data_IF_254193727086
#
_entry.id   IF_254193727086
#
_cell.length_a   1.000
_cell.length_b   1.000
_cell.length_c   1.000
_cell.angle_alpha   90.00
_cell.angle_beta   90.00
_cell.angle_gamma   90.00
#
_symmetry.space_group_name_H-M   'P 1'
#
loop_
_entity.id
_entity.type
_entity.pdbx_description
1 polymer ?
#
# COMPACT_ATOMS: atom_id res chain seq x y z
N UNK A 1 -19.04 -30.15 -35.05
CA UNK A 1 -17.74 -30.04 -33.76
C UNK A 1 -18.34 -28.76 -32.70
N UNK A 2 -18.66 -29.13 -31.48
CA UNK A 2 -19.18 -27.90 -30.65
C UNK A 2 -17.31 -27.86 -30.25
N UNK A 3 -17.29 -26.18 -30.24
CA UNK A 3 -16.04 -25.72 -29.70
C UNK A 3 -16.15 -26.08 -27.67
N UNK A 4 -15.92 -26.83 -27.42
CA UNK A 4 -15.69 -26.49 -25.57
C UNK A 4 -15.31 -24.84 -25.08
N UNK A 5 -16.35 -24.09 -24.77
CA UNK A 5 -15.54 -22.63 -24.32
C UNK A 5 -15.11 -23.36 -23.08
N UNK A 6 -13.43 -23.17 -22.91
CA UNK A 6 -13.06 -23.16 -22.21
C UNK A 6 -12.55 -22.25 -21.02
N UNK A 7 -13.68 -22.32 -20.12
CA UNK A 7 -14.01 -21.05 -18.82
C UNK A 7 -12.93 -21.35 -18.30
N UNK A 8 -11.76 -20.34 -18.11
CA UNK A 8 -10.69 -20.17 -17.11
C UNK A 8 -11.18 -20.02 -16.18
N UNK A 9 -10.48 -21.56 -15.49
CA UNK A 9 -11.17 -21.51 -13.46
C UNK A 9 -10.64 -20.42 -13.16
N UNK A 10 -11.21 -19.51 -12.92
CA UNK A 10 -11.01 -18.09 -11.83
C UNK A 10 -10.41 -18.54 -10.34
N UNK A 11 -9.10 -18.79 -9.76
CA UNK A 11 -8.84 -19.03 -8.73
C UNK A 11 -9.95 -19.04 -7.74
N UNK A 12 -10.64 -19.62 -6.97
CA UNK A 12 -11.25 -19.05 -5.56
C UNK A 12 -10.59 -19.24 -4.56
N UNK A 13 -10.68 -18.11 -4.07
CA UNK A 13 -10.11 -17.76 -2.58
C UNK A 13 -11.26 -17.82 -1.37
N UNK A 14 -11.53 -19.13 -0.61
CA UNK A 14 -12.26 -18.89 0.30
C UNK A 14 -11.50 -19.12 1.85
N UNK A 15 -11.96 -17.80 2.47
CA UNK A 15 -11.31 -17.36 4.18
C UNK A 15 -12.48 -17.62 5.19
N UNK A 16 -11.54 -18.55 5.69
CA UNK A 16 -12.31 -18.84 6.81
C UNK A 16 -12.60 -18.25 8.30
N UNK A 17 -13.12 -18.41 8.69
CA UNK A 17 -13.14 -18.01 10.77
C UNK A 17 -13.22 -16.71 10.38
N UNK A 18 -13.99 -15.47 9.83
CA UNK A 18 -14.12 -14.51 9.60
C UNK A 18 -15.25 -14.19 10.88
N UNK A 19 -14.35 -13.34 11.99
CA UNK A 19 -15.53 -12.78 13.10
C UNK A 19 -17.17 -12.17 12.77
N UNK A 20 -18.22 -12.83 13.11
CA UNK A 20 -19.38 -11.81 12.25
C UNK A 20 -19.24 -9.85 12.96
N UNK A 21 -18.24 -9.45 13.34
CA UNK A 21 -18.18 -7.98 14.12
C UNK A 21 -17.41 -7.90 12.23
N UNK A 22 -16.08 -8.14 12.23
CA UNK A 22 -15.27 -8.22 11.01
C UNK A 22 -16.49 -8.15 9.59
N UNK A 23 -16.84 -9.25 9.26
CA UNK A 23 -17.94 -9.31 8.49
C UNK A 23 -18.94 -8.41 7.82
N UNK A 24 -19.16 -8.27 9.17
CA UNK A 24 -20.98 -6.83 8.86
C UNK A 24 -19.89 -5.54 8.86
N UNK A 25 -18.38 -5.26 9.56
CA UNK A 25 -17.95 -4.01 9.07
C UNK A 25 -17.27 -3.81 7.81
N UNK A 26 -16.86 -5.10 6.99
CA UNK A 26 -16.69 -4.91 5.51
C UNK A 26 -18.35 -4.86 4.95
N UNK A 27 -19.29 -5.75 4.98
CA UNK A 27 -20.26 -5.15 4.16
C UNK A 27 -20.95 -3.62 4.38
N UNK A 28 -20.77 -3.15 5.48
CA UNK A 28 -20.49 -1.84 5.63
C UNK A 28 -19.86 -0.85 4.83
N UNK A 29 -18.59 -1.20 4.74
CA UNK A 29 -17.92 -0.61 4.31
C UNK A 29 -18.03 -0.41 2.60
N UNK A 30 -18.39 -2.28 1.96
CA UNK A 30 -18.83 -2.38 0.88
C UNK A 30 -19.88 -1.66 0.11
N UNK A 31 -21.13 -1.55 1.67
CA UNK A 31 -22.51 -0.62 0.71
C UNK A 31 -21.93 0.61 0.61
N UNK A 32 -21.08 1.26 1.69
CA UNK A 32 -20.27 3.00 1.83
C UNK A 32 -19.78 3.18 0.39
N UNK A 33 -19.09 2.41 -0.42
CA UNK A 33 -17.98 2.51 -1.58
C UNK A 33 -19.38 1.78 -2.56
N UNK A 34 -20.13 1.66 -2.74
CA UNK A 34 -21.00 1.18 -3.72
C UNK A 34 -20.26 -0.17 -4.60
N UNK A 35 -19.40 -1.15 -3.89
CA UNK A 35 -18.57 -2.21 -4.25
C UNK A 35 -19.65 -3.54 -3.39
N UNK A 36 -18.95 -4.54 -4.17
CA UNK A 36 -18.89 -5.91 -3.44
C UNK A 36 -17.90 -6.26 -2.53
N UNK A 37 -18.08 -6.93 -1.15
CA UNK A 37 -17.26 -7.32 -0.60
C UNK A 37 -16.06 -8.15 -1.05
N UNK A 38 -16.35 -8.88 -2.17
CA UNK A 38 -15.33 -9.60 -3.12
C UNK A 38 -14.22 -8.31 -3.39
N UNK A 39 -14.78 -7.67 -4.33
CA UNK A 39 -14.20 -6.29 -4.90
C UNK A 39 -13.37 -5.24 -3.78
N UNK A 40 -13.85 -5.26 -2.49
CA UNK A 40 -13.51 -4.48 -1.19
C UNK A 40 -12.28 -5.45 -0.50
N UNK A 41 -12.15 -6.77 -0.63
CA UNK A 41 -11.42 -7.44 -0.22
C UNK A 41 -9.87 -7.47 -1.45
N UNK A 42 -10.11 -8.04 -2.11
CA UNK A 42 -9.91 -8.16 -3.34
C UNK A 42 -8.67 -6.81 -3.36
N UNK A 43 -9.19 -5.86 -3.28
CA UNK A 43 -8.39 -4.49 -3.59
C UNK A 43 -7.34 -4.22 -2.13
N UNK A 44 -8.42 -4.48 -1.01
CA UNK A 44 -7.47 -5.06 0.29
C UNK A 44 -6.46 -5.23 0.05
N UNK A 45 -5.86 -6.54 -0.41
CA UNK A 45 -5.23 -7.61 -0.31
C UNK A 45 -3.74 -6.98 -1.50
N UNK A 46 -4.51 -6.91 -2.67
CA UNK A 46 -3.65 -6.06 -3.80
C UNK A 46 -2.43 -4.99 -3.74
N UNK A 47 -3.47 -4.08 -2.55
CA UNK A 47 -2.84 -2.80 -1.34
C UNK A 47 -1.59 -3.36 -0.68
N UNK A 48 -2.21 -4.51 0.20
CA UNK A 48 -1.03 -5.04 1.27
C UNK A 48 0.03 -5.65 0.45
N UNK A 49 -0.14 -6.54 -0.76
CA UNK A 49 1.00 -7.19 -1.31
C UNK A 49 1.71 -5.99 -1.48
N UNK A 50 1.43 -5.03 -2.92
CA UNK A 50 2.31 -3.75 -2.97
C UNK A 50 3.08 -3.25 -2.22
N UNK A 51 2.33 -3.08 -0.79
CA UNK A 51 2.97 -1.91 0.39
C UNK A 51 4.45 -3.08 1.08
N UNK A 52 4.08 -4.33 0.99
CA UNK A 52 5.16 -5.36 1.46
C UNK A 52 6.61 -4.88 0.66
N UNK A 53 5.87 -5.38 -0.96
CA UNK A 53 6.89 -5.70 -1.72
C UNK A 53 7.51 -3.99 -2.07
N UNK A 54 7.17 -2.78 -1.29
CA UNK A 54 7.92 -1.10 -1.64
C UNK A 54 8.54 -1.59 -0.21
N UNK A 55 8.09 -2.11 1.15
CA UNK A 55 8.74 -2.12 1.97
C UNK A 55 10.31 -3.39 1.85
N UNK A 56 9.71 -4.30 1.61
CA UNK A 56 11.27 -5.14 0.73
C UNK A 56 12.21 -4.47 0.24
N UNK A 57 11.87 -3.59 -1.19
CA UNK A 57 12.62 -2.83 -1.63
C UNK A 57 13.45 -1.85 -0.92
N UNK A 58 12.46 -1.22 -0.19
CA UNK A 58 13.37 0.03 0.27
C UNK A 58 13.97 -0.42 1.36
N UNK A 59 13.90 -1.35 2.26
CA UNK A 59 14.98 -2.22 2.92
C UNK A 59 15.73 -2.86 2.79
N UNK A 60 16.33 -3.12 0.73
CA UNK A 60 17.12 -3.27 0.22
C UNK A 60 17.85 -2.45 -0.58
N UNK A 61 17.54 -1.13 -0.21
CA UNK A 61 18.51 0.10 -1.10
C UNK A 61 19.73 0.25 -0.64
N UNK A 62 20.51 0.60 -1.18
CA UNK A 62 21.72 0.91 -0.66
C UNK A 62 21.63 2.29 -0.10
N UNK A 63 22.22 2.25 0.87
CA UNK A 63 22.73 3.76 1.68
C UNK A 63 23.10 4.50 0.71
N UNK A 64 22.81 5.70 0.41
CA UNK A 64 23.07 6.56 -0.64
C UNK A 64 24.03 7.61 0.76
N UNK A 65 25.61 7.78 0.31
CA UNK A 65 26.41 8.57 1.13
C UNK A 65 26.08 10.02 0.08
N UNK A 66 25.52 11.00 1.15
CA UNK A 66 25.34 12.29 0.16
C UNK A 66 26.38 12.97 0.37
N UNK A 67 27.50 12.79 0.67
CA UNK A 67 29.05 13.68 1.03
C UNK A 67 28.67 14.76 2.27
N UNK A 68 27.21 15.03 2.14
CA UNK A 68 27.31 16.14 3.28
C UNK A 68 26.28 15.88 4.24
N UNK A 69 26.52 16.51 5.32
CA UNK A 69 25.19 15.75 6.54
C UNK A 69 24.40 16.77 6.25
N UNK A 70 23.12 16.32 6.98
CA UNK A 70 21.61 16.89 6.66
C UNK A 70 21.88 18.49 7.45
N UNK A 71 22.64 17.74 8.64
CA UNK A 71 22.55 18.94 9.34
C UNK A 71 23.25 20.04 9.17
N UNK A 72 24.29 19.58 8.86
CA UNK A 72 25.43 21.39 7.67
C UNK A 72 24.74 21.97 6.73
N UNK A 73 23.48 21.11 6.10
CA UNK A 73 22.53 21.88 5.35
C UNK A 73 22.15 23.13 5.85
N UNK A 74 21.37 22.18 7.18
CA UNK A 74 20.69 23.14 7.54
C UNK A 74 20.63 24.18 8.91
N UNK A 75 22.32 23.86 9.04
CA UNK A 75 22.71 25.12 10.01
C UNK A 75 23.63 26.41 8.68
N UNK A 76 23.72 25.71 7.80
CA UNK A 76 24.04 27.03 6.76
C UNK A 76 23.12 28.06 6.24
N UNK A 77 21.66 26.90 6.04
CA UNK A 77 20.41 27.82 5.60
C UNK A 77 20.20 28.51 7.20
N UNK A 78 19.86 28.02 8.05
CA UNK A 78 19.88 28.75 9.48
C UNK A 78 20.67 30.11 9.80
N UNK A 79 22.10 29.71 9.48
CA UNK A 79 23.25 31.01 9.34
C UNK A 79 22.56 32.05 8.71
N UNK A 80 22.30 31.78 7.20
CA UNK A 80 22.02 32.37 6.64
C UNK A 80 20.83 33.16 6.57
N UNK A 81 19.51 33.04 6.47
CA UNK A 81 18.60 33.19 7.52
C UNK A 81 18.33 34.39 8.70
N UNK A 82 19.20 33.91 9.66
CA UNK A 82 19.42 34.85 10.09
C UNK A 82 20.77 36.02 10.43
N UNK A 83 21.74 35.91 9.18
CA UNK A 83 22.09 37.10 8.42
C UNK A 83 21.55 37.88 7.48
N UNK A 84 20.27 37.79 6.62
CA UNK A 84 19.00 38.67 6.21
C UNK A 84 18.25 39.00 7.45
N UNK A 85 18.16 38.93 8.70
CA UNK A 85 17.09 38.97 9.11
C UNK A 85 17.95 40.12 10.95
N UNK A 86 19.39 40.27 10.37
CA UNK A 86 19.75 41.00 11.25
C UNK A 86 20.21 42.22 10.82
#
# INVERSE_FOLDING_TARGET
>A
MLLACHIHVMPNLQVKNISGSLHQRLRRHARKRRRTISEVVLSAIERELARSEWEECLAKRPVTELGTSASSLLEEERQQRDAELG
#
